data_IF_128291535767
#
_entry.id   IF_128291535767
#
_cell.length_a   1.000
_cell.length_b   1.000
_cell.length_c   1.000
_cell.angle_alpha   90.00
_cell.angle_beta   90.00
_cell.angle_gamma   90.00
#
_symmetry.space_group_name_H-M   'P 1'
#
loop_
_entity.id
_entity.type
_entity.pdbx_description
1 polymer ?
#
# COMPACT_ATOMS: atom_id res chain seq x y z
N UNK A 1 9.44 -27.31 -16.74
CA UNK A 1 8.14 -27.55 -16.82
C UNK A 1 7.87 -26.01 -16.34
N UNK A 2 7.24 -25.19 -17.23
CA UNK A 2 6.53 -23.98 -16.34
C UNK A 2 5.66 -24.30 -14.97
N UNK A 3 6.11 -24.32 -13.56
CA UNK A 3 5.10 -24.30 -12.32
C UNK A 3 3.98 -22.98 -12.40
N UNK A 4 3.02 -23.88 -12.64
CA UNK A 4 1.34 -23.37 -12.22
C UNK A 4 1.65 -21.84 -10.77
N UNK A 5 0.86 -21.22 -11.05
CA UNK A 5 0.99 -20.48 -10.47
C UNK A 5 -0.92 -20.05 -10.05
N UNK A 6 -1.10 -19.63 -8.79
CA UNK A 6 -2.24 -19.57 -8.27
C UNK A 6 -2.78 -18.09 -7.19
N UNK A 7 -3.76 -17.47 -8.22
CA UNK A 7 -4.31 -16.15 -8.23
C UNK A 7 -5.13 -16.26 -6.86
N UNK A 8 -4.71 -16.05 -5.43
CA UNK A 8 -5.70 -16.14 -4.10
C UNK A 8 -6.26 -14.58 -3.84
N UNK A 9 -7.54 -14.42 -3.55
CA UNK A 9 -7.90 -13.06 -3.03
C UNK A 9 -7.86 -12.81 -1.27
N UNK A 10 -7.12 -11.95 -1.22
CA UNK A 10 -7.55 -11.88 0.18
C UNK A 10 -7.68 -10.18 0.45
N UNK A 11 -8.54 -10.25 2.11
CA UNK A 11 -8.73 -9.09 2.46
C UNK A 11 -8.48 -8.27 3.80
N UNK A 12 -8.04 -7.16 4.34
CA UNK A 12 -7.65 -6.69 5.40
C UNK A 12 -8.56 -5.11 5.90
N UNK A 13 -8.82 -4.99 7.02
CA UNK A 13 -9.02 -3.58 7.48
C UNK A 13 -7.77 -3.00 8.03
N UNK A 14 -7.44 -2.02 8.31
CA UNK A 14 -6.20 -0.86 8.37
C UNK A 14 -7.26 0.03 9.36
N UNK A 15 -6.73 0.28 10.75
CA UNK A 15 -6.87 1.25 11.16
C UNK A 15 -5.74 1.84 12.03
N UNK A 16 -5.52 3.31 11.39
CA UNK A 16 -4.25 3.75 11.82
C UNK A 16 -5.02 5.23 12.84
N UNK A 17 -3.49 5.29 13.82
CA UNK A 17 -4.09 6.76 14.81
C UNK A 17 -3.14 7.55 14.52
N UNK A 18 -3.42 8.26 15.65
CA UNK A 18 -2.29 9.70 15.61
C UNK A 18 -0.49 9.01 15.96
N UNK A 19 0.05 9.40 15.36
CA UNK A 19 1.30 9.26 15.31
C UNK A 19 2.30 7.53 13.90
N UNK A 20 1.12 6.88 13.66
CA UNK A 20 1.00 5.89 12.86
C UNK A 20 1.55 6.98 11.84
N UNK A 21 2.55 6.15 10.79
CA UNK A 21 2.78 6.49 9.79
C UNK A 21 3.82 5.00 8.94
N UNK A 22 3.67 4.90 7.62
CA UNK A 22 4.30 3.51 6.86
C UNK A 22 5.33 4.62 5.98
N UNK A 23 6.69 4.17 5.75
CA UNK A 23 7.49 4.77 5.01
C UNK A 23 7.19 4.24 3.27
N UNK A 24 7.43 5.30 2.28
CA UNK A 24 7.65 4.39 1.03
C UNK A 24 7.63 3.41 1.26
N UNK A 25 7.29 2.13 0.28
CA UNK A 25 7.32 1.29 -0.02
C UNK A 25 6.82 0.25 -0.92
N UNK A 26 7.66 -0.47 -1.90
CA UNK A 26 6.81 -1.48 -2.76
C UNK A 26 6.08 -2.53 -1.93
N UNK A 27 5.14 -3.18 -2.02
CA UNK A 27 4.30 -4.02 -0.86
C UNK A 27 4.94 -5.56 -1.34
N UNK A 28 4.78 -6.91 -0.56
CA UNK A 28 5.62 -7.53 -0.54
C UNK A 28 5.58 -8.11 -2.19
N UNK A 29 6.63 -9.05 -2.42
CA UNK A 29 7.12 -9.55 -4.06
C UNK A 29 5.27 -11.14 -4.15
N UNK A 30 5.00 -11.25 -3.11
CA UNK A 30 4.03 -12.10 -3.60
C UNK A 30 2.81 -11.42 -4.08
N UNK A 31 2.57 -9.89 -3.93
CA UNK A 31 1.21 -9.28 -3.94
C UNK A 31 1.47 -9.06 -5.41
N UNK A 32 0.28 -9.32 -6.41
CA UNK A 32 0.81 -8.61 -7.83
C UNK A 32 -0.12 -7.17 -7.88
N UNK A 33 -1.61 -7.33 -6.97
CA UNK A 33 -2.46 -6.22 -7.29
C UNK A 33 -3.02 -5.91 -6.16
N UNK A 34 -3.03 -4.45 -5.17
CA UNK A 34 -4.17 -3.81 -4.02
C UNK A 34 -4.77 -2.96 -4.83
N UNK A 35 -5.95 -3.14 -4.28
CA UNK A 35 -7.36 -2.18 -4.12
C UNK A 35 -7.19 -1.52 -2.54
N UNK A 36 -7.21 -0.34 -2.51
CA UNK A 36 -7.48 0.36 -1.38
C UNK A 36 -8.51 1.11 -1.21
N UNK A 37 -9.77 1.04 -0.62
CA UNK A 37 -10.69 1.59 0.00
C UNK A 37 -10.79 2.59 1.17
N UNK A 38 -11.40 3.76 1.06
CA UNK A 38 -11.29 4.53 2.27
C UNK A 38 -12.44 4.94 2.93
N UNK A 39 -12.02 5.00 4.48
CA UNK A 39 -13.95 4.81 4.94
C UNK A 39 -13.75 5.98 6.19
N UNK A 40 -13.55 7.27 5.20
CA UNK A 40 -13.48 8.52 6.09
C UNK A 40 -14.70 8.46 7.71
N UNK A 41 -14.33 9.28 8.55
CA UNK A 41 -15.65 9.63 9.53
C UNK A 41 -15.64 11.29 9.50
N UNK A 42 -16.89 11.73 9.54
CA UNK A 42 -16.57 13.31 9.98
C UNK A 42 -16.49 13.77 8.58
N UNK A 43 -15.73 14.76 9.15
CA UNK A 43 -14.96 15.56 8.30
C UNK A 43 -14.00 14.40 7.37
N UNK A 44 -13.74 14.76 5.92
CA UNK A 44 -12.86 14.35 4.88
C UNK A 44 -11.50 15.10 5.56
N UNK A 45 -10.39 14.23 5.50
CA UNK A 45 -9.15 14.38 5.40
C UNK A 45 -8.15 14.16 4.92
N UNK A 46 -8.04 14.84 3.34
CA UNK A 46 -7.63 14.45 1.95
C UNK A 46 -5.92 13.90 2.54
N UNK A 47 -5.78 14.89 3.11
CA UNK A 47 -3.83 15.05 3.03
C UNK A 47 -3.81 13.37 4.02
N UNK A 48 -4.64 12.78 4.52
CA UNK A 48 -4.47 11.49 5.34
C UNK A 48 -4.34 10.54 4.22
N UNK A 49 -4.63 10.65 2.86
CA UNK A 49 -4.76 9.82 1.71
C UNK A 49 -3.69 8.74 1.90
N UNK A 50 -3.58 7.82 1.00
CA UNK A 50 -2.22 7.57 0.85
C UNK A 50 -1.46 7.99 -0.32
N UNK A 51 0.00 8.26 0.00
CA UNK A 51 0.91 8.70 -0.93
C UNK A 51 1.38 7.93 -1.80
N UNK A 52 1.34 8.26 -2.89
CA UNK A 52 2.17 7.88 -4.27
C UNK A 52 3.75 8.39 -4.48
N UNK A 53 5.27 7.96 -4.28
CA UNK A 53 6.02 8.44 -4.35
C UNK A 53 6.84 7.58 -5.87
N UNK A 54 7.52 8.93 -5.94
CA UNK A 54 8.62 8.34 -6.90
C UNK A 54 10.44 8.70 -6.29
N UNK A 55 11.05 7.40 -6.90
CA UNK A 55 12.53 7.52 -5.73
C UNK A 55 13.57 8.52 -6.57
N UNK A 56 14.29 9.20 -5.55
CA UNK A 56 15.33 10.12 -6.44
C UNK A 56 16.25 9.51 -6.59
N UNK A 57 16.56 8.60 -6.76
CA UNK A 57 17.85 7.15 -7.32
C UNK A 57 17.45 5.98 -7.72
N UNK A 58 18.48 5.12 -7.68
CA UNK A 58 18.49 3.96 -8.00
C UNK A 58 18.13 3.07 -7.11
N UNK A 59 17.04 2.12 -6.48
CA UNK A 59 16.59 1.68 -5.92
C UNK A 59 16.97 0.11 -6.19
N UNK A 60 17.02 -0.72 -5.05
CA UNK A 60 17.44 -2.77 -5.22
C UNK A 60 16.01 -3.30 -6.12
N UNK A 61 15.99 -4.10 -7.00
CA UNK A 61 15.21 -4.94 -7.64
C UNK A 61 14.37 -5.57 -6.07
N UNK A 62 15.19 -5.94 -5.54
CA UNK A 62 14.86 -7.25 -4.93
C UNK A 62 13.91 -6.38 -3.26
N UNK A 63 14.69 -5.35 -2.88
CA UNK A 63 13.68 -4.64 -2.08
C UNK A 63 12.13 -4.56 -2.02
N UNK A 64 11.31 -5.54 -2.05
CA UNK A 64 10.13 -5.62 -2.21
C UNK A 64 9.71 -5.98 -0.57
N UNK A 65 8.94 -5.00 0.40
CA UNK A 65 8.47 -5.41 1.69
C UNK A 65 9.18 -4.51 2.37
N UNK A 66 9.73 -3.56 1.89
CA UNK A 66 11.15 -2.81 2.80
C UNK A 66 10.23 -1.54 2.83
N UNK A 67 10.31 -0.80 3.99
CA UNK A 67 9.80 0.51 4.05
C UNK A 67 11.20 1.29 4.30
N UNK A 68 11.08 2.40 3.40
CA UNK A 68 12.22 3.59 3.48
C UNK A 68 11.90 4.98 4.18
N UNK A 69 13.01 5.29 4.62
CA UNK A 69 12.82 6.98 4.64
C UNK A 69 11.89 7.90 3.48
N UNK A 70 11.81 8.53 3.84
CA UNK A 70 10.79 9.57 2.63
C UNK A 70 11.46 10.90 2.80
N UNK A 71 13.11 11.03 2.84
CA UNK A 71 14.10 11.64 2.13
C UNK A 71 14.41 11.23 0.73
N UNK A 72 14.58 9.88 1.25
CA UNK A 72 14.77 9.71 -0.60
C UNK A 72 14.01 9.33 -1.91
N UNK A 73 12.73 10.32 -1.48
CA UNK A 73 11.57 9.79 -2.67
C UNK A 73 11.20 11.62 -3.05
N UNK A 74 10.35 11.56 -3.85
CA UNK A 74 9.73 12.47 -4.22
C UNK A 74 8.19 12.14 -4.12
N UNK A 75 7.48 12.94 -3.25
CA UNK A 75 6.12 12.68 -3.23
C UNK A 75 5.39 13.30 -4.93
N UNK A 76 4.67 12.21 -5.20
CA UNK A 76 4.24 12.89 -6.92
C UNK A 76 2.32 13.22 -6.96
N UNK A 77 1.96 12.05 -5.86
CA UNK A 77 0.14 12.35 -5.87
C UNK A 77 -0.48 11.63 -4.16
N UNK A 78 -1.76 12.10 -4.02
CA UNK A 78 -1.67 11.38 -2.91
C UNK A 78 -3.54 11.37 -3.84
N UNK A 79 -3.81 9.76 -3.34
CA UNK A 79 -5.00 9.41 -3.54
C UNK A 79 -5.94 9.22 -2.18
N UNK A 80 -6.27 10.56 -2.25
CA UNK A 80 -7.52 11.30 -1.16
C UNK A 80 -8.25 10.43 -0.08
N UNK A 81 -7.88 10.60 1.16
CA UNK A 81 -9.08 9.90 2.27
C UNK A 81 -9.93 10.86 2.15
N UNK A 82 -10.93 10.55 1.31
CA UNK A 82 -12.29 11.67 1.17
C UNK A 82 -13.38 9.83 0.68
N UNK A 83 -14.83 10.27 0.99
CA UNK A 83 -15.87 9.43 0.97
C UNK A 83 -16.00 9.00 -0.71
N UNK A 84 -16.66 7.87 -1.09
CA UNK A 84 -16.05 7.16 -2.52
C UNK A 84 -14.74 7.16 -3.19
N UNK A 85 -13.50 7.43 -2.06
CA UNK A 85 -12.42 7.40 -3.04
C UNK A 85 -11.39 6.12 -2.48
N UNK A 86 -10.32 5.80 -3.21
CA UNK A 86 -9.76 4.26 -3.05
C UNK A 86 -8.28 4.66 -4.25
N UNK A 87 -7.39 3.75 -3.74
CA UNK A 87 -6.21 3.71 -4.53
C UNK A 87 -6.06 2.19 -5.43
N UNK A 88 -6.09 2.12 -6.69
CA UNK A 88 -5.53 0.51 -6.81
C UNK A 88 -4.67 0.56 -7.58
N UNK A 89 -3.62 -0.26 -7.99
CA UNK A 89 -1.86 -0.32 -8.21
C UNK A 89 -1.74 -1.68 -8.66
N UNK A 90 -0.91 -1.74 -9.29
CA UNK A 90 -0.22 -3.76 -9.72
C UNK A 90 0.89 -3.52 -9.49
N UNK A 91 1.53 -4.20 -8.60
CA UNK A 91 2.90 -4.29 -7.65
C UNK A 91 3.99 -4.17 -8.76
N UNK A 92 4.23 -3.40 -9.65
CA UNK A 92 5.20 -3.92 -10.36
C UNK A 92 6.22 -2.25 -10.90
N UNK A 93 7.51 -2.67 -11.27
CA UNK A 93 8.03 -1.32 -10.89
C UNK A 93 8.35 -0.34 -10.13
N UNK A 94 8.23 0.75 -9.83
CA UNK A 94 7.94 2.28 -9.37
C UNK A 94 6.72 1.94 -8.39
N UNK A 95 5.85 0.93 -7.94
CA UNK A 95 4.65 1.33 -7.18
C UNK A 95 4.92 1.73 -5.67
N UNK A 96 6.02 2.90 -5.53
CA UNK A 96 6.19 3.11 -4.21
C UNK A 96 4.97 4.02 -3.34
N UNK A 97 4.08 3.39 -2.51
CA UNK A 97 3.55 4.51 -1.81
C UNK A 97 3.55 4.16 -0.42
N UNK A 98 2.80 4.86 0.37
CA UNK A 98 3.06 5.01 1.94
C UNK A 98 1.44 6.02 2.18
N UNK A 99 2.54 6.30 3.65
CA UNK A 99 1.19 6.97 4.60
C UNK A 99 1.76 7.49 5.15
N UNK A 100 1.61 9.33 5.17
CA UNK A 100 2.53 10.16 6.04
C UNK A 100 2.08 9.89 7.19
N UNK A 101 2.85 10.41 8.55
CA UNK A 101 2.47 10.97 10.06
C UNK A 101 1.03 11.38 10.05
N UNK A 102 0.10 10.58 11.09
CA UNK A 102 -1.13 11.01 11.37
C UNK A 102 -0.48 12.28 12.73
N UNK A 103 -0.71 13.89 12.16
CA UNK A 103 -0.14 14.45 13.37
C UNK A 103 -1.33 15.13 14.60
N UNK A 104 -3.11 14.51 14.39
CA UNK A 104 -3.68 14.92 15.24
C UNK A 104 -4.51 13.76 15.56
N UNK A 105 -5.31 13.66 16.37
CA UNK A 105 -6.09 12.57 17.11
C UNK A 105 -7.20 12.42 16.12
N UNK A 106 -7.10 11.43 15.51
CA UNK A 106 -8.06 11.07 14.45
C UNK A 106 -7.62 9.13 14.44
N UNK A 107 -9.00 8.83 13.19
CA UNK A 107 -8.96 7.15 12.86
C UNK A 107 -8.87 7.74 11.39
N UNK A 108 -8.36 6.66 10.96
CA UNK A 108 -7.65 6.61 9.29
C UNK A 108 -8.54 5.00 9.60
N UNK A 109 -9.26 4.77 8.39
CA UNK A 109 -9.65 2.97 7.99
C UNK A 109 -9.35 3.38 6.90
N UNK A 110 -8.90 1.66 6.35
CA UNK A 110 -9.15 1.79 5.09
C UNK A 110 -9.42 0.08 4.94
N UNK A 111 -10.13 -0.58 3.70
CA UNK A 111 -9.88 -2.00 3.57
C UNK A 111 -9.52 -1.83 2.17
N UNK A 112 -8.55 -2.92 2.23
CA UNK A 112 -7.08 -3.47 1.19
C UNK A 112 -8.05 -4.64 0.50
N UNK A 113 -7.64 -4.78 -0.47
CA UNK A 113 -7.97 -6.30 -1.05
C UNK A 113 -7.14 -6.20 -2.03
N UNK A 114 -5.64 -7.40 -1.69
CA UNK A 114 -5.31 -8.21 -2.92
C UNK A 114 -4.94 -9.14 -3.31
N UNK A 115 -4.89 -9.33 -4.48
CA UNK A 115 -4.24 -10.37 -5.05
C UNK A 115 -2.94 -10.78 -5.31
N UNK A 116 -2.99 -12.03 -4.40
CA UNK A 116 -1.68 -12.39 -4.70
C UNK A 116 -1.01 -13.55 -5.31
N UNK A 117 0.13 -13.71 -5.94
CA UNK A 117 0.06 -15.04 -6.64
C UNK A 117 1.14 -15.88 -5.78
N UNK A 118 0.81 -16.95 -5.96
CA UNK A 118 0.98 -18.13 -5.11
C UNK A 118 1.21 -19.51 -6.33
N UNK A 119 2.82 -20.10 -5.69
CA UNK A 119 3.39 -21.84 -6.66
C UNK A 119 1.78 -22.15 -6.41
N UNK A 120 1.62 -22.90 -7.65
CA UNK A 120 0.43 -23.98 -7.25
C UNK A 120 0.70 -25.22 -6.54
N UNK A 121 -0.41 -25.48 -5.39
CA UNK A 121 0.22 -26.57 -4.58
C UNK A 121 0.69 -26.13 -2.92
N UNK A 122 0.95 -25.20 -3.19
CA UNK A 122 1.42 -24.15 -1.90
C UNK A 122 0.77 -24.28 -0.79
N UNK A 123 0.64 -25.15 0.27
CA UNK A 123 -0.20 -24.82 1.27
C UNK A 123 -0.16 -23.64 2.62
N UNK A 124 1.18 -22.93 2.25
CA UNK A 124 1.67 -22.02 3.31
C UNK A 124 0.65 -20.32 3.08
N UNK A 125 0.01 -20.47 4.03
CA UNK A 125 -1.00 -19.12 4.25
C UNK A 125 0.08 -17.71 4.03
N UNK A 126 1.09 -17.58 4.59
CA UNK A 126 2.25 -16.80 4.81
C UNK A 126 1.94 -16.08 3.52
#
# INVERSE_FOLDING_TARGET
EARGFELVANAGLAVHRKNYRLGPHRDDSSRFATLILYFPQGEAHPELGTRIYSPLGDMRSGDHGKHYAFDRFKEVEIAPYAPNCGLAFLNFGDAYHGVAKIAFPTLRRAVFFNLVLRPSGSTSLN
#
